data_IF_146774000079
#
_entry.id   IF_146774000079
#
_cell.length_a   1.000
_cell.length_b   1.000
_cell.length_c   1.000
_cell.angle_alpha   90.00
_cell.angle_beta   90.00
_cell.angle_gamma   90.00
#
_symmetry.space_group_name_H-M   'P 1'
#
loop_
_entity.id
_entity.type
_entity.pdbx_description
1 polymer ?
#
# COMPACT_ATOMS: atom_id res chain seq x y z
N UNK A 1 -2.27 13.81 -11.79
CA UNK A 1 -2.99 12.64 -11.38
C UNK A 1 -1.62 11.95 -11.41
N UNK A 2 -1.12 11.01 -10.26
CA UNK A 2 -0.25 9.68 -10.55
C UNK A 2 -0.49 8.70 -11.12
N UNK A 3 0.06 7.92 -12.11
CA UNK A 3 0.19 6.91 -12.81
C UNK A 3 -0.58 5.70 -11.37
N UNK A 4 -0.34 5.93 -10.13
CA UNK A 4 -0.72 4.81 -9.20
C UNK A 4 -2.39 4.92 -9.06
N UNK A 5 -2.77 6.81 -8.97
CA UNK A 5 -3.86 7.08 -8.49
C UNK A 5 -4.68 6.58 -10.06
N UNK A 6 -4.03 6.59 -11.05
CA UNK A 6 -5.12 5.87 -12.21
C UNK A 6 -5.27 4.48 -12.11
N UNK A 7 -4.15 3.53 -11.91
CA UNK A 7 -3.92 2.23 -12.60
C UNK A 7 -4.57 1.92 -10.77
N UNK A 8 -5.18 2.58 -10.02
CA UNK A 8 -6.20 1.91 -9.27
C UNK A 8 -7.59 1.79 -9.35
N UNK A 9 -8.04 2.88 -10.28
CA UNK A 9 -9.27 2.83 -10.48
C UNK A 9 -9.59 2.48 -11.80
N UNK A 10 -9.09 2.42 -12.62
CA UNK A 10 -8.92 1.70 -14.45
C UNK A 10 -8.60 0.66 -14.61
N UNK A 11 -7.17 -0.20 -13.37
CA UNK A 11 -6.79 -0.82 -13.80
C UNK A 11 -5.30 -0.55 -14.60
N UNK A 12 -4.08 -1.30 -14.21
CA UNK A 12 -3.01 -0.98 -14.88
C UNK A 12 -2.29 -1.00 -16.13
N UNK A 13 -3.85 -1.97 -17.61
CA UNK A 13 -3.64 -1.63 -18.36
C UNK A 13 -4.77 -1.27 -19.53
N UNK A 14 -5.20 -0.51 -18.39
CA UNK A 14 -6.04 0.87 -19.29
C UNK A 14 -5.65 1.30 -19.73
N UNK A 15 -6.39 2.17 -21.22
CA UNK A 15 -6.07 3.34 -21.67
C UNK A 15 -6.32 4.87 -20.86
N UNK A 16 -6.29 4.69 -19.54
CA UNK A 16 -6.08 6.14 -18.94
C UNK A 16 -4.75 6.17 -18.00
N UNK A 17 -4.53 5.03 -17.93
CA UNK A 17 -3.22 5.19 -17.30
C UNK A 17 -2.08 4.87 -18.29
N UNK A 18 -2.50 3.88 -19.79
CA UNK A 18 -1.34 4.48 -20.54
C UNK A 18 -1.34 5.91 -20.94
N UNK A 19 -2.36 6.65 -20.90
CA UNK A 19 -2.33 7.96 -21.31
C UNK A 19 -1.38 9.45 -20.28
N UNK A 20 -1.53 8.90 -18.78
CA UNK A 20 -0.73 9.21 -18.28
C UNK A 20 0.66 8.91 -18.25
N UNK A 21 1.02 7.49 -18.84
CA UNK A 21 2.27 7.42 -18.61
C UNK A 21 2.86 7.68 -19.92
N UNK A 22 2.11 8.45 -20.79
CA UNK A 22 2.85 9.06 -21.99
C UNK A 22 3.11 10.84 -21.66
N UNK A 23 2.26 10.89 -20.68
CA UNK A 23 2.18 12.31 -19.96
C UNK A 23 3.68 12.72 -19.23
N UNK A 24 3.87 11.30 -17.86
CA UNK A 24 5.40 10.88 -17.90
C UNK A 24 6.72 11.32 -18.71
N UNK A 25 6.59 10.40 -19.74
CA UNK A 25 7.51 10.39 -21.04
C UNK A 25 7.80 11.71 -21.28
N UNK A 26 6.90 12.76 -21.65
CA UNK A 26 7.04 13.60 -21.93
C UNK A 26 7.68 14.31 -20.91
N UNK A 27 7.05 14.82 -19.80
CA UNK A 27 7.76 15.18 -18.65
C UNK A 27 9.19 15.17 -18.33
N UNK A 28 9.46 13.78 -18.52
CA UNK A 28 11.03 13.29 -18.26
C UNK A 28 12.09 13.78 -19.42
N UNK A 29 11.03 13.60 -20.95
CA UNK A 29 11.90 14.43 -21.75
C UNK A 29 12.42 15.72 -21.59
N UNK A 30 11.24 16.67 -21.34
CA UNK A 30 11.39 18.04 -21.17
C UNK A 30 12.50 18.38 -19.87
N UNK A 31 12.82 17.68 -18.85
CA UNK A 31 13.69 17.59 -17.60
C UNK A 31 14.99 16.88 -18.24
N UNK A 32 14.96 15.93 -19.00
CA UNK A 32 16.03 15.69 -19.69
C UNK A 32 16.95 16.98 -20.47
N UNK A 33 15.97 17.60 -21.72
CA UNK A 33 16.66 18.36 -22.23
C UNK A 33 16.93 19.63 -21.56
N UNK A 34 16.58 19.85 -19.76
CA UNK A 34 16.86 21.07 -19.24
C UNK A 34 17.93 20.77 -18.65
N UNK A 35 18.24 19.59 -18.31
CA UNK A 35 19.55 19.35 -17.67
C UNK A 35 20.61 19.36 -18.41
N UNK A 36 20.76 19.62 -19.97
CA UNK A 36 21.19 19.52 -20.80
C UNK A 36 22.24 21.38 -20.99
N UNK A 37 21.17 22.24 -20.17
CA UNK A 37 21.01 23.73 -20.05
C UNK A 37 21.32 23.99 -19.23
N UNK A 38 21.75 23.33 -18.01
CA UNK A 38 21.71 23.89 -16.71
C UNK A 38 23.39 24.02 -16.56
N UNK A 39 23.73 24.80 -15.44
CA UNK A 39 25.72 24.65 -15.68
C UNK A 39 25.76 23.70 -14.58
N UNK A 40 24.86 22.46 -14.21
CA UNK A 40 25.68 21.70 -13.41
C UNK A 40 24.53 20.18 -14.22
N UNK A 41 26.15 19.23 -13.94
CA UNK A 41 25.60 17.69 -14.69
C UNK A 41 24.45 16.99 -14.14
N UNK A 42 23.77 17.03 -14.20
CA UNK A 42 22.54 15.99 -13.72
C UNK A 42 22.59 14.27 -14.59
N UNK A 43 22.64 13.44 -13.53
CA UNK A 43 22.37 11.90 -13.83
C UNK A 43 20.89 12.00 -13.59
N UNK A 44 19.92 11.62 -14.14
CA UNK A 44 18.87 10.68 -14.11
C UNK A 44 18.27 9.50 -13.87
N UNK A 45 17.81 9.18 -12.48
CA UNK A 45 17.68 7.77 -12.13
C UNK A 45 16.33 7.52 -12.02
N UNK A 46 15.70 6.57 -12.78
CA UNK A 46 13.78 6.41 -12.93
C UNK A 46 14.31 5.29 -11.81
N UNK A 47 12.44 4.80 -11.15
CA UNK A 47 12.20 4.10 -10.07
C UNK A 47 10.77 3.69 -9.92
N UNK A 48 10.55 2.88 -10.18
CA UNK A 48 9.70 2.21 -10.13
C UNK A 48 9.18 1.40 -8.01
N UNK A 49 9.01 1.95 -7.58
CA UNK A 49 9.33 1.18 -6.10
C UNK A 49 8.34 0.15 -5.89
N UNK A 50 7.36 -0.33 -6.71
CA UNK A 50 6.14 -1.17 -6.66
C UNK A 50 5.69 -1.39 -8.37
N UNK A 51 4.97 -2.52 -8.67
CA UNK A 51 4.18 -2.54 -9.71
C UNK A 51 2.85 -2.43 -9.33
N UNK A 52 1.94 -3.24 -10.18
CA UNK A 52 0.50 -2.66 -9.92
C UNK A 52 -0.17 -4.24 -10.63
N UNK A 53 -0.70 -4.89 -9.69
CA UNK A 53 -1.32 -6.25 -10.43
C UNK A 53 -3.22 -5.95 -10.72
N UNK A 54 -3.53 -6.38 -11.94
CA UNK A 54 -4.89 -6.16 -12.00
C UNK A 54 -5.67 -6.90 -11.26
N UNK A 55 -7.16 -7.03 -11.40
CA UNK A 55 -7.88 -8.11 -10.77
C UNK A 55 -9.08 -6.92 -10.24
N UNK A 56 -10.81 -8.37 -10.28
CA UNK A 56 -11.77 -7.77 -9.73
C UNK A 56 -11.63 -7.62 -8.14
N UNK A 57 -11.79 -6.51 -7.21
CA UNK A 57 -12.24 -6.33 -5.85
C UNK A 57 -12.74 -7.83 -4.98
N UNK A 58 -11.84 -7.91 -4.27
CA UNK A 58 -12.63 -9.47 -3.57
C UNK A 58 -14.21 -9.01 -3.42
N UNK A 59 -14.63 -8.00 -2.35
CA UNK A 59 -16.10 -7.53 -2.19
C UNK A 59 -16.75 -7.98 -4.03
N UNK A 60 -16.21 -7.51 -4.78
CA UNK A 60 -17.06 -7.75 -6.12
C UNK A 60 -17.17 -8.96 -6.53
N UNK A 61 -16.09 -9.97 -6.20
CA UNK A 61 -16.08 -11.10 -7.02
C UNK A 61 -16.47 -12.23 -6.10
N UNK A 62 -16.70 -11.88 -4.45
CA UNK A 62 -17.31 -12.86 -4.04
C UNK A 62 -18.65 -12.16 -2.83
N UNK A 63 -19.16 -10.93 -2.93
CA UNK A 63 -20.62 -10.27 -2.73
C UNK A 63 -20.39 -9.99 -1.03
N UNK A 64 -18.95 -10.14 -1.20
CA UNK A 64 -18.80 -9.41 0.69
C UNK A 64 -17.76 -9.31 0.78
N UNK A 65 -17.30 -8.12 1.90
CA UNK A 65 -16.09 -7.29 1.97
C UNK A 65 -14.84 -8.03 3.12
N UNK A 66 -13.57 -8.68 2.71
CA UNK A 66 -12.98 -8.91 4.39
C UNK A 66 -13.50 -8.43 5.82
N UNK A 67 -13.99 -7.59 5.69
CA UNK A 67 -14.60 -6.75 7.31
C UNK A 67 -15.90 -8.41 7.35
N UNK A 68 -16.64 -8.28 6.48
CA UNK A 68 -17.83 -8.60 6.68
C UNK A 68 -17.15 -10.52 6.92
N UNK A 69 -16.25 -11.22 6.14
CA UNK A 69 -16.35 -12.16 6.17
C UNK A 69 -15.09 -12.47 7.86
N UNK A 70 -14.28 -11.39 8.36
CA UNK A 70 -13.75 -11.69 9.61
C UNK A 70 -15.06 -11.74 10.97
N UNK A 71 -16.22 -10.88 10.78
CA UNK A 71 -17.25 -10.54 11.28
C UNK A 71 -18.14 -11.81 11.52
N UNK A 72 -18.32 -12.63 10.38
CA UNK A 72 -19.05 -13.76 10.08
C UNK A 72 -17.86 -14.79 10.91
N UNK A 73 -16.82 -14.81 10.46
CA UNK A 73 -15.72 -15.84 11.70
C UNK A 73 -16.13 -15.66 13.26
N UNK A 74 -15.99 -14.11 13.59
CA UNK A 74 -15.91 -14.01 14.73
C UNK A 74 -17.88 -13.83 15.18
N UNK A 75 -18.71 -14.96 14.83
CA UNK A 75 -20.30 -14.65 14.78
C UNK A 75 -20.59 -13.16 15.26
N UNK A 76 -20.35 -12.01 14.96
CA UNK A 76 -20.94 -10.87 14.44
C UNK A 76 -21.62 -10.72 13.48
N UNK A 77 -22.51 -10.10 13.64
CA UNK A 77 -23.49 -9.89 12.97
C UNK A 77 -23.33 -9.19 11.50
N UNK A 78 -23.11 -9.99 10.29
CA UNK A 78 -23.26 -9.50 8.92
C UNK A 78 -24.53 -9.05 7.94
N UNK A 79 -24.10 -7.70 7.36
CA UNK A 79 -25.16 -6.85 6.47
C UNK A 79 -25.78 -8.44 5.21
N UNK A 80 -27.45 -7.66 5.91
CA UNK A 80 -27.94 -8.70 4.52
C UNK A 80 -27.55 -9.62 3.31
N UNK A 81 -26.78 -8.25 2.37
CA UNK A 81 -26.16 -8.17 1.69
C UNK A 81 -24.96 -9.18 1.00
N UNK A 82 -24.31 -9.77 2.28
CA UNK A 82 -23.46 -10.53 2.39
C UNK A 82 -23.74 -12.54 2.89
N UNK A 83 -25.25 -11.61 3.03
CA UNK A 83 -25.63 -13.03 3.15
C UNK A 83 -26.74 -14.00 1.53
N UNK A 84 -26.53 -13.40 0.72
CA UNK A 84 -27.07 -13.63 -0.60
C UNK A 84 -26.13 -13.38 -1.41
N UNK A 85 -24.79 -13.79 -1.52
CA UNK A 85 -24.02 -13.50 -2.39
C UNK A 85 -23.74 -14.73 -3.83
N UNK A 86 -24.59 -14.09 -5.06
CA UNK A 86 -24.52 -15.42 -5.82
C UNK A 86 -23.38 -15.45 -6.23
N UNK A 87 -22.47 -15.28 -6.16
CA UNK A 87 -21.26 -15.37 -6.72
C UNK A 87 -20.36 -16.56 -5.93
N UNK A 88 -20.22 -17.81 -6.24
CA UNK A 88 -18.89 -19.13 -5.83
C UNK A 88 -19.87 -19.62 -4.17
N UNK A 89 -20.35 -21.00 -4.74
CA UNK A 89 -21.10 -21.91 -4.04
C UNK A 89 -20.41 -21.86 -2.35
N UNK A 90 -18.96 -22.31 -2.79
CA UNK A 90 -17.67 -22.11 -1.96
C UNK A 90 -17.50 -20.92 -0.77
N UNK A 91 -18.07 -19.61 -1.44
CA UNK A 91 -17.50 -18.51 -0.72
C UNK A 91 -18.95 -18.14 0.35
N UNK A 92 -20.00 -18.93 -0.26
CA UNK A 92 -20.93 -18.91 0.49
C UNK A 92 -21.22 -20.17 2.04
N UNK A 93 -20.38 -21.23 1.24
CA UNK A 93 -20.51 -21.96 2.20
C UNK A 93 -19.60 -21.78 3.39
N UNK A 94 -18.05 -21.13 3.27
CA UNK A 94 -17.70 -19.99 3.94
C UNK A 94 -18.42 -19.68 5.65
N UNK A 95 -19.25 -18.45 4.90
CA UNK A 95 -19.95 -17.50 5.82
C UNK A 95 -20.73 -18.47 6.01
N UNK A 96 -21.73 -19.41 5.47
CA UNK A 96 -22.28 -20.46 6.20
C UNK A 96 -21.81 -21.23 7.29
N UNK A 97 -20.63 -21.70 6.99
CA UNK A 97 -19.71 -22.68 8.13
C UNK A 97 -19.47 -22.08 9.19
N UNK A 98 -19.09 -20.59 9.08
CA UNK A 98 -19.01 -19.60 10.59
C UNK A 98 -20.47 -19.18 11.16
N UNK A 99 -21.46 -18.61 10.36
CA UNK A 99 -22.66 -18.72 10.81
C UNK A 99 -23.37 -19.74 11.17
N UNK A 100 -23.34 -21.01 11.12
CA UNK A 100 -23.97 -22.05 11.61
C UNK A 100 -23.06 -23.27 12.36
N UNK A 101 -21.87 -23.11 13.06
CA UNK A 101 -21.16 -23.97 13.94
C UNK A 101 -21.89 -23.09 15.17
N UNK A 102 -22.42 -24.11 15.54
CA UNK A 102 -22.77 -24.13 17.15
C UNK A 102 -21.59 -23.43 18.19
N UNK A 103 -22.10 -22.27 18.95
CA UNK A 103 -20.97 -22.09 20.04
C UNK A 103 -20.27 -23.53 20.81
N UNK A 104 -19.29 -23.87 21.03
CA UNK A 104 -18.67 -24.67 21.56
C UNK A 104 -19.38 -24.28 22.89
N UNK A 105 -19.74 -25.70 23.66
CA UNK A 105 -20.29 -25.70 24.71
C UNK A 105 -19.32 -24.85 25.96
N UNK A 106 -19.40 -23.70 26.15
CA UNK A 106 -18.68 -22.87 27.35
C UNK A 106 -19.81 -23.38 28.32
N UNK A 107 -19.44 -23.63 29.62
CA UNK A 107 -20.03 -23.61 31.08
C UNK A 107 -20.63 -22.49 31.21
N UNK A 108 -21.76 -22.14 32.23
CA UNK A 108 -21.96 -20.68 32.06
C UNK A 108 -21.36 -19.83 33.08
N UNK A 109 -19.95 -19.42 32.64
CA UNK A 109 -19.14 -18.50 34.03
C UNK A 109 -19.33 -17.18 33.90
N UNK A 110 -19.38 -16.23 34.53
CA UNK A 110 -19.60 -15.10 34.69
C UNK A 110 -20.35 -13.96 33.88
N UNK A 111 -21.58 -13.60 34.57
CA UNK A 111 -22.09 -12.30 34.09
C UNK A 111 -21.40 -10.65 34.13
N UNK A 112 -20.25 -11.02 33.08
CA UNK A 112 -19.10 -9.72 33.20
C UNK A 112 -18.05 -9.86 32.26
N UNK A 113 -18.35 -10.76 31.18
CA UNK A 113 -17.63 -10.70 30.05
C UNK A 113 -17.97 -9.23 29.79
N UNK A 114 -17.32 -8.40 29.80
CA UNK A 114 -16.96 -7.22 29.61
C UNK A 114 -16.74 -6.73 27.73
N UNK A 115 -17.80 -5.93 27.14
CA UNK A 115 -17.99 -6.09 25.93
C UNK A 115 -16.83 -6.03 24.94
N UNK A 116 -16.57 -7.11 24.50
CA UNK A 116 -15.12 -7.47 23.92
C UNK A 116 -15.80 -6.61 22.63
N UNK A 117 -14.32 -5.64 21.93
CA UNK A 117 -13.97 -4.73 21.16
C UNK A 117 -14.11 -5.51 19.37
N UNK A 118 -15.17 -5.29 18.95
CA UNK A 118 -15.27 -5.54 17.65
C UNK A 118 -13.82 -5.69 16.43
N UNK A 119 -13.10 -6.93 16.20
CA UNK A 119 -11.89 -6.45 15.15
C UNK A 119 -12.08 -5.36 14.51
N UNK A 120 -11.15 -4.67 14.10
CA UNK A 120 -10.35 -4.05 13.37
C UNK A 120 -9.72 -4.57 12.02
N UNK A 121 -10.81 -4.27 11.04
CA UNK A 121 -10.13 -5.08 9.77
C UNK A 121 -9.73 -3.80 8.67
N UNK A 122 -8.46 -3.62 8.15
CA UNK A 122 -7.90 -2.66 7.64
C UNK A 122 -7.53 -3.38 6.02
N UNK A 123 -7.83 -2.95 4.93
CA UNK A 123 -7.22 -3.40 3.41
C UNK A 123 -6.32 -2.56 3.47
N UNK A 124 -5.58 -3.19 2.52
CA UNK A 124 -4.07 -2.01 1.89
C UNK A 124 -3.67 -3.42 0.47
N UNK A 125 -4.49 -2.45 -0.55
CA UNK A 125 -4.85 -3.20 -1.84
C UNK A 125 -5.47 -4.88 -1.63
N UNK A 126 -4.34 -5.67 -1.60
CA UNK A 126 -4.38 -7.25 -1.89
C UNK A 126 -4.02 -7.77 -0.52
N UNK A 127 -3.89 -7.07 0.72
CA UNK A 127 -3.31 -7.28 2.15
C UNK A 127 -3.73 -6.85 2.73
N UNK A 128 -4.43 -7.88 3.74
CA UNK A 128 -5.47 -7.45 4.68
C UNK A 128 -5.13 -7.70 6.25
N UNK A 129 -5.42 -6.13 7.11
CA UNK A 129 -5.01 -6.50 8.51
C UNK A 129 -5.67 -6.56 9.42
N UNK A 130 -6.17 -7.63 10.64
CA UNK A 130 -6.92 -7.86 11.46
C UNK A 130 -6.14 -7.51 12.73
N UNK A 131 -6.81 -6.68 13.59
CA UNK A 131 -6.49 -6.42 14.49
C UNK A 131 -7.36 -6.57 15.90
N UNK A 132 -7.59 -6.87 17.25
CA UNK A 132 -8.27 -7.31 18.30
C UNK A 132 -8.15 -5.99 19.15
N UNK A 133 -8.87 -4.63 19.07
CA UNK A 133 -8.01 -3.85 20.38
C UNK A 133 -8.28 -4.58 21.78
N UNK A 134 -8.63 -5.17 22.41
CA UNK A 134 -9.27 -5.58 23.32
C UNK A 134 -7.75 -6.94 24.03
N UNK A 135 -6.97 -7.06 23.09
CA UNK A 135 -5.98 -7.71 23.20
C UNK A 135 -4.53 -7.41 23.66
N UNK A 136 -3.75 -7.31 24.25
CA UNK A 136 -2.40 -6.57 24.53
C UNK A 136 -1.47 -7.37 23.83
N UNK A 137 -0.59 -6.59 23.28
CA UNK A 137 0.21 -6.86 22.14
C UNK A 137 -0.25 -7.62 20.81
N UNK A 138 0.39 -8.99 20.14
CA UNK A 138 -0.35 -9.09 19.46
C UNK A 138 -1.08 -11.02 19.58
N UNK A 139 -1.87 -11.31 19.10
CA UNK A 139 -2.50 -12.31 19.24
C UNK A 139 -1.84 -13.38 19.06
N UNK A 140 -2.09 -14.06 19.85
CA UNK A 140 -1.85 -15.50 19.32
C UNK A 140 -3.03 -16.67 18.35
N UNK A 141 -2.68 -17.46 17.50
CA UNK A 141 -3.54 -18.14 16.75
C UNK A 141 -4.61 -18.93 18.05
N UNK A 142 -3.46 -19.41 19.38
CA UNK A 142 -4.40 -19.77 20.15
C UNK A 142 -5.52 -18.87 21.60
N UNK A 143 -5.10 -18.44 21.35
CA UNK A 143 -6.24 -17.34 21.61
C UNK A 143 -6.90 -16.35 20.62
N UNK A 144 -7.42 -16.26 19.48
CA UNK A 144 -7.99 -15.87 18.26
C UNK A 144 -9.11 -17.54 17.90
N UNK A 145 -8.22 -18.68 18.35
CA UNK A 145 -9.32 -19.95 18.03
C UNK A 145 -10.03 -19.77 19.48
N UNK A 146 -9.43 -19.59 20.69
CA UNK A 146 -10.40 -19.90 22.11
C UNK A 146 -11.42 -18.65 21.89
N UNK A 147 -11.23 -17.44 20.88
CA UNK A 147 -12.09 -16.34 21.47
C UNK A 147 -13.09 -16.40 20.49
N UNK A 148 -12.78 -16.67 18.93
CA UNK A 148 -13.09 -16.80 17.59
C UNK A 148 -13.06 -18.43 16.64
N UNK A 149 -13.16 -19.59 16.93
CA UNK A 149 -13.34 -21.00 16.41
C UNK A 149 -13.25 -21.26 15.09
N UNK A 150 -14.43 -20.39 14.78
CA UNK A 150 -13.92 -20.15 13.26
C UNK A 150 -13.36 -19.33 12.13
N UNK A 151 -13.22 -18.07 12.78
CA UNK A 151 -12.12 -17.21 11.97
C UNK A 151 -11.23 -17.98 11.52
N UNK A 152 -10.09 -18.28 11.88
CA UNK A 152 -9.05 -18.44 11.29
C UNK A 152 -9.08 -19.65 10.15
N UNK A 153 -10.05 -20.62 10.50
CA UNK A 153 -10.49 -21.61 9.38
C UNK A 153 -11.23 -20.70 8.21
N UNK A 154 -11.97 -20.75 8.74
CA UNK A 154 -13.23 -19.51 7.45
C UNK A 154 -12.14 -18.73 6.67
N UNK A 155 -11.32 -17.98 7.00
CA UNK A 155 -10.48 -17.42 6.05
C UNK A 155 -9.38 -18.21 5.41
N UNK A 156 -8.71 -19.22 6.10
CA UNK A 156 -7.76 -19.77 5.54
C UNK A 156 -8.34 -21.08 4.16
N UNK A 157 -9.90 -21.12 4.40
CA UNK A 157 -10.38 -21.63 3.65
C UNK A 157 -11.17 -20.99 2.46
N UNK A 158 -11.07 -19.43 2.45
CA UNK A 158 -11.80 -18.96 1.65
C UNK A 158 -11.03 -18.93 0.44
N UNK A 159 -12.01 -19.33 -0.52
CA UNK A 159 -11.03 -19.62 -1.88
C UNK A 159 -10.64 -17.73 -2.93
N UNK A 160 -11.03 -17.06 -2.16
CA UNK A 160 -10.26 -15.67 -2.55
C UNK A 160 -9.08 -15.32 -1.95
N UNK A 161 -9.01 -15.79 -0.77
CA UNK A 161 -7.66 -16.17 0.32
C UNK A 161 -6.52 -17.30 0.16
N UNK A 162 -4.92 -16.29 -0.13
CA UNK A 162 -4.14 -17.10 -0.44
C UNK A 162 -3.31 -17.65 0.90
N UNK A 163 -3.32 -17.31 1.71
CA UNK A 163 -2.58 -17.52 3.19
C UNK A 163 -2.91 -15.98 3.90
N UNK A 164 -2.68 -16.90 6.01
CA UNK A 164 -2.64 -16.16 6.71
C UNK A 164 -1.26 -15.82 7.47
N UNK A 165 -0.60 -14.75 7.52
CA UNK A 165 0.14 -14.90 8.47
C UNK A 165 0.05 -14.74 10.10
N UNK A 166 0.13 -15.90 11.60
CA UNK A 166 -0.15 -15.31 12.58
C UNK A 166 0.73 -15.53 13.90
N UNK A 167 0.61 -15.22 15.11
CA UNK A 167 1.40 -15.72 15.66
C UNK A 167 0.80 -17.24 16.29
N UNK A 168 1.74 -18.07 16.34
CA UNK A 168 1.67 -19.38 17.33
C UNK A 168 2.41 -18.96 19.03
N UNK A 169 1.78 -19.25 19.93
CA UNK A 169 2.44 -19.67 21.09
C UNK A 169 3.84 -20.76 20.98
N UNK A 170 3.66 -21.63 20.26
CA UNK A 170 4.47 -23.53 20.16
C UNK A 170 5.00 -23.11 19.15
N UNK A 171 5.00 -22.56 18.28
CA UNK A 171 5.26 -22.93 17.14
C UNK A 171 6.58 -21.18 16.09
N UNK A 172 6.37 -20.17 16.87
CA UNK A 172 6.28 -18.90 16.58
C UNK A 172 5.25 -19.01 15.71
N UNK A 173 5.86 -17.81 14.92
CA UNK A 173 4.81 -17.20 13.73
C UNK A 173 4.36 -18.36 12.86
N UNK A 174 2.70 -18.57 12.40
CA UNK A 174 2.82 -19.73 11.39
C UNK A 174 2.13 -18.95 10.12
N UNK A 175 2.08 -20.26 9.32
CA UNK A 175 1.36 -19.37 7.87
C UNK A 175 0.65 -20.61 7.89
N UNK A 176 -0.99 -19.95 7.63
CA UNK A 176 -2.10 -20.95 7.36
C UNK A 176 -2.56 -20.92 6.13
N UNK A 177 -2.71 -21.86 5.52
CA UNK A 177 -3.46 -22.08 4.13
C UNK A 177 -4.67 -23.55 4.11
N UNK A 178 -5.37 -23.10 2.82
CA UNK A 178 -6.51 -24.27 2.87
C UNK A 178 -6.87 -25.64 3.13
N UNK A 179 -7.26 -26.47 3.63
CA UNK A 179 -7.07 -27.80 4.10
C UNK A 179 -6.21 -28.03 5.17
N UNK A 180 -6.47 -26.72 6.20
CA UNK A 180 -5.45 -27.06 7.13
C UNK A 180 -3.93 -27.07 7.51
N UNK A 181 -3.96 -26.40 6.54
CA UNK A 181 -2.15 -26.24 5.95
C UNK A 181 -1.65 -25.04 7.13
N UNK A 182 -0.52 -25.71 7.69
CA UNK A 182 -0.09 -24.81 8.60
C UNK A 182 1.27 -24.86 8.57
N UNK A 183 2.08 -23.96 8.14
CA UNK A 183 3.78 -23.77 8.35
C UNK A 183 4.65 -23.08 9.00
N UNK A 184 5.04 -23.69 10.10
CA UNK A 184 6.05 -22.35 10.73
C UNK A 184 6.46 -21.37 9.76
N UNK A 185 6.72 -19.96 10.49
CA UNK A 185 7.55 -19.22 9.19
C UNK A 185 8.68 -19.71 9.04
N UNK A 186 9.82 -19.83 10.19
CA UNK A 186 11.41 -20.57 10.39
C UNK A 186 11.63 -21.67 8.74
N UNK A 187 10.53 -22.35 8.63
CA UNK A 187 10.45 -23.25 7.50
C UNK A 187 10.27 -23.04 6.09
N UNK A 188 9.40 -21.74 5.89
CA UNK A 188 8.72 -21.40 4.75
C UNK A 188 9.20 -21.70 3.39
N UNK A 189 9.08 -22.17 2.66
CA UNK A 189 10.28 -22.35 1.25
C UNK A 189 9.31 -21.26 -0.23
N UNK A 190 10.14 -20.76 -0.73
CA UNK A 190 9.35 -20.61 -2.33
C UNK A 190 8.81 -21.46 -2.92
N UNK A 191 7.85 -21.18 -3.79
CA UNK A 191 7.84 -22.57 -4.52
C UNK A 191 6.47 -23.30 -3.93
N UNK A 192 6.55 -23.29 -2.52
CA UNK A 192 5.90 -24.65 -1.81
C UNK A 192 4.63 -24.33 -0.76
N UNK A 193 3.67 -24.92 -0.30
CA UNK A 193 2.94 -24.93 0.38
C UNK A 193 2.08 -24.07 -0.03
N UNK A 194 1.60 -22.94 1.04
CA UNK A 194 0.63 -21.75 0.76
C UNK A 194 1.25 -20.34 0.16
N UNK A 195 2.68 -20.84 -0.15
CA UNK A 195 3.31 -19.86 -0.81
C UNK A 195 3.56 -20.58 -2.44
N UNK A 196 3.03 -21.96 -3.03
CA UNK A 196 3.42 -22.17 -3.84
C UNK A 196 3.67 -21.67 -4.90
N UNK A 197 2.26 -20.07 -5.21
CA UNK A 197 2.33 -19.80 -6.37
C UNK A 197 2.74 -18.15 -6.73
N UNK A 198 3.68 -18.14 -5.48
CA UNK A 198 4.07 -16.08 -5.17
C UNK A 198 5.44 -15.99 -5.45
N UNK A 199 5.84 -17.09 -6.25
CA UNK A 199 7.25 -16.57 -6.87
C UNK A 199 8.51 -16.59 -5.62
N UNK A 200 9.60 -16.10 -6.24
CA UNK A 200 10.57 -16.00 -5.45
C UNK A 200 10.32 -14.81 -4.46
N UNK A 201 11.59 -15.14 -3.63
CA UNK A 201 11.24 -14.17 -2.14
C UNK A 201 10.26 -14.21 -1.73
N UNK A 202 9.04 -14.80 -1.81
CA UNK A 202 7.69 -14.70 -1.02
C UNK A 202 7.81 -15.09 0.20
N UNK A 203 9.05 -16.20 0.33
CA UNK A 203 8.96 -16.50 1.94
C UNK A 203 9.70 -15.52 2.80
N UNK A 204 11.08 -15.03 2.15
CA UNK A 204 11.75 -14.06 2.80
C UNK A 204 10.76 -12.42 3.42
N UNK A 205 9.96 -12.18 2.28
CA UNK A 205 8.95 -11.27 2.52
C UNK A 205 8.11 -11.59 3.76
N UNK A 206 7.52 -12.36 3.61
CA UNK A 206 6.74 -12.92 5.50
C UNK A 206 7.46 -13.07 6.25
N UNK A 207 8.88 -13.29 6.13
CA UNK A 207 9.69 -13.45 7.56
C UNK A 207 9.88 -12.35 7.97
N UNK A 208 10.26 -11.20 7.15
CA UNK A 208 10.40 -9.48 7.45
C UNK A 208 9.21 -8.85 7.85
N UNK A 209 8.13 -9.39 7.06
CA UNK A 209 7.09 -9.02 7.70
C UNK A 209 6.76 -8.82 9.15
N UNK A 210 7.14 -10.79 9.59
CA UNK A 210 7.02 -10.77 11.01
C UNK A 210 7.73 -10.50 12.05
N UNK A 211 8.87 -9.84 11.25
CA UNK A 211 9.41 -9.50 12.34
C UNK A 211 9.55 -7.54 13.14
N UNK A 212 8.23 -7.08 12.11
CA UNK A 212 7.87 -5.44 12.59
C UNK A 212 6.95 -5.62 13.51
N UNK A 213 7.27 -4.65 14.26
CA UNK A 213 6.97 -4.36 15.96
C UNK A 213 5.31 -4.27 15.81
N UNK A 214 5.24 -3.67 14.73
CA UNK A 214 3.33 -3.74 14.17
C UNK A 214 2.50 -4.31 13.05
N UNK A 215 3.29 -5.34 13.26
CA UNK A 215 2.23 -6.68 12.60
C UNK A 215 1.16 -6.55 13.05
N UNK A 216 0.02 -7.26 12.09
CA UNK A 216 -1.39 -7.06 12.59
C UNK A 216 -1.39 -8.72 13.20
N UNK A 217 -2.61 -8.69 14.03
CA UNK A 217 -2.89 -10.49 14.91
C UNK A 217 -3.12 -11.21 14.11
N UNK A 218 -3.83 -11.04 12.85
CA UNK A 218 -3.85 -11.80 11.18
C UNK A 218 -3.68 -10.56 10.16
N UNK A 219 -2.60 -11.44 9.17
CA UNK A 219 -2.26 -10.86 8.35
C UNK A 219 -2.92 -11.27 7.23
N UNK A 220 -3.29 -11.03 5.99
CA UNK A 220 -4.48 -11.60 5.28
C UNK A 220 -3.75 -11.46 3.97
N UNK A 221 -3.17 -12.38 2.89
CA UNK A 221 -3.10 -12.15 1.44
C UNK A 221 -3.93 -12.72 0.84
N UNK A 222 -4.69 -12.33 -0.15
CA UNK A 222 -5.58 -12.34 -1.23
C UNK A 222 -4.96 -14.00 -2.09
N UNK A 223 -5.84 -14.43 -2.41
CA UNK A 223 -5.17 -15.12 -3.42
C UNK A 223 -4.78 -14.73 -4.54
N UNK A 224 -3.52 -15.73 -5.44
CA UNK A 224 -2.74 -14.67 -6.83
C UNK A 224 -2.90 -15.75 -7.64
N UNK A 225 -3.57 -15.56 -9.22
CA UNK A 225 -3.46 -16.33 -10.15
C UNK A 225 -2.66 -16.17 -11.26
N UNK A 226 -1.78 -17.35 -11.02
CA UNK A 226 -0.69 -16.97 -12.11
C UNK A 226 -0.96 -17.20 -13.53
N UNK A 227 -2.08 -17.65 -14.02
CA UNK A 227 -2.80 -17.93 -15.30
C UNK A 227 -3.04 -16.82 -16.03
N UNK A 228 -4.02 -15.66 -15.04
CA UNK A 228 -4.42 -14.46 -15.63
C UNK A 228 -3.38 -13.16 -14.98
N UNK A 229 -2.42 -13.69 -14.12
CA UNK A 229 -1.69 -12.62 -13.40
C UNK A 229 -2.80 -11.99 -12.37
N UNK A 230 -3.72 -12.39 -11.31
CA UNK A 230 -4.89 -11.37 -11.01
C UNK A 230 -4.64 -11.64 -9.72
N UNK A 231 -5.06 -10.64 -8.58
CA UNK A 231 -5.19 -10.57 -7.47
C UNK A 231 -6.31 -10.02 -7.00
N UNK A 232 -6.97 -10.59 -6.07
CA UNK A 232 -8.28 -9.76 -5.64
C UNK A 232 -8.11 -8.77 -4.13
N UNK A 233 -8.28 -7.51 -4.91
CA UNK A 233 -8.31 -6.21 -4.06
C UNK A 233 -9.31 -6.31 -2.74
N UNK A 234 -8.72 -6.31 -1.43
CA UNK A 234 -9.60 -5.68 -0.29
C UNK A 234 -10.46 -4.58 -0.48
N UNK A 235 -9.46 -3.29 -0.96
CA UNK A 235 -10.18 -2.49 -1.30
C UNK A 235 -10.92 -2.03 -2.80
N UNK A 236 -11.80 -0.73 -2.63
CA UNK A 236 -12.40 -0.96 -3.79
C UNK A 236 -11.51 -0.21 -5.41
N UNK A 237 -10.66 -1.03 -5.46
CA UNK A 237 -9.77 -0.43 -6.42
C UNK A 237 -9.53 -2.16 -7.19
N UNK A 238 -9.13 -1.97 -8.74
CA UNK A 238 -8.94 -2.88 -9.75
C UNK A 238 -7.77 -3.17 -9.95
N UNK A 239 -6.74 -2.26 -9.84
CA UNK A 239 -5.72 -2.20 -9.98
C UNK A 239 -4.99 -1.92 -8.24
N UNK A 240 -4.39 -2.99 -8.01
CA UNK A 240 -3.59 -3.24 -6.34
C UNK A 240 -2.26 -3.57 -6.18
N UNK A 241 -1.67 -2.88 -5.41
CA UNK A 241 -0.39 -3.62 -4.55
C UNK A 241 -0.72 -3.53 -3.31
N UNK A 242 0.40 -4.24 -2.73
CA UNK A 242 0.57 -4.16 -1.17
C UNK A 242 0.54 -5.42 -0.55
N UNK A 243 0.29 -6.64 -1.06
CA UNK A 243 0.56 -8.14 -0.82
C UNK A 243 1.57 -8.20 -1.95
N UNK A 244 1.26 -9.87 -1.89
CA UNK A 244 2.54 -11.21 -2.67
C UNK A 244 0.87 -11.14 -3.61
N UNK A 245 1.91 -11.56 -5.04
CA UNK A 245 1.27 -12.08 -6.63
C UNK A 245 1.00 -10.77 -7.79
N UNK A 246 1.38 -11.48 -8.60
CA UNK A 246 1.13 -10.78 -9.77
C UNK A 246 2.02 -9.64 -10.21
N UNK A 247 1.93 -8.74 -10.96
CA UNK A 247 2.62 -7.65 -11.64
C UNK A 247 3.08 -6.77 -10.40
N UNK A 248 2.47 -6.49 -9.75
CA UNK A 248 3.07 -5.77 -8.55
C UNK A 248 4.27 -6.02 -7.86
N UNK A 249 4.65 -7.57 -7.79
CA UNK A 249 6.38 -7.62 -7.69
C UNK A 249 7.64 -7.70 -8.85
N UNK A 250 6.95 -6.68 -9.85
CA UNK A 250 7.98 -6.30 -11.13
C UNK A 250 8.47 -4.87 -11.02
N UNK A 251 8.61 -4.00 -9.98
CA UNK A 251 9.48 -2.80 -10.16
C UNK A 251 10.71 -2.80 -11.19
N UNK A 252 10.53 -1.58 -11.26
CA UNK A 252 11.83 -1.47 -12.21
C UNK A 252 12.90 -0.60 -11.68
N UNK A 253 14.25 -0.51 -12.15
CA UNK A 253 15.17 0.98 -11.76
C UNK A 253 15.98 0.91 -13.07
N UNK A 254 15.62 2.11 -13.90
CA UNK A 254 17.01 2.83 -14.88
C UNK A 254 17.95 3.60 -14.13
N UNK A 255 18.89 3.70 -15.06
CA UNK A 255 19.82 4.08 -14.50
C UNK A 255 20.72 4.42 -16.12
N UNK A 256 21.61 5.71 -15.87
CA UNK A 256 22.88 6.14 -17.41
C UNK A 256 23.89 4.56 -16.84
N UNK A 257 24.16 4.03 -18.05
CA UNK A 257 25.12 2.96 -18.08
C UNK A 257 26.27 3.63 -17.80
N UNK A 258 26.76 4.65 -17.66
CA UNK A 258 28.21 5.15 -16.85
C UNK A 258 28.12 4.90 -15.26
N UNK A 259 27.22 4.63 -14.51
CA UNK A 259 27.32 4.67 -13.64
C UNK A 259 27.41 2.53 -13.02
N UNK A 260 28.60 2.85 -11.96
CA UNK A 260 28.37 1.28 -11.54
C UNK A 260 26.76 0.46 -11.33
N UNK A 261 26.86 -0.70 -11.96
CA UNK A 261 25.94 -1.54 -11.60
C UNK A 261 25.34 -1.72 -10.70
N UNK A 262 24.30 -1.64 -10.62
CA UNK A 262 23.43 -1.96 -8.79
C UNK A 262 23.66 -3.26 -8.29
N UNK A 263 23.71 -4.21 -9.37
CA UNK A 263 24.02 -5.83 -9.13
C UNK A 263 25.07 -6.05 -8.75
N UNK A 264 26.26 -5.09 -9.18
CA UNK A 264 27.96 -5.05 -8.98
C UNK A 264 27.87 -4.59 -7.65
N UNK A 265 27.28 -3.88 -7.00
CA UNK A 265 27.22 -2.80 -5.99
C UNK A 265 26.95 -3.93 -5.12
N UNK A 266 25.74 -4.87 -5.03
CA UNK A 266 24.86 -5.85 -3.98
C UNK A 266 26.31 -7.13 -4.20
N UNK A 267 26.49 -7.47 -4.89
CA UNK A 267 27.54 -8.48 -5.07
C UNK A 267 28.85 -8.12 -3.97
N UNK A 268 29.01 -6.98 -4.25
CA UNK A 268 30.56 -6.38 -3.97
C UNK A 268 30.18 -6.84 -2.22
N UNK A 269 29.09 -5.86 -1.55
CA UNK A 269 28.50 -5.94 -0.22
C UNK A 269 28.36 -7.23 -0.02
N UNK A 270 27.92 -8.13 -0.39
CA UNK A 270 27.36 -9.51 0.16
C UNK A 270 28.81 -10.67 -0.23
N UNK A 271 30.03 -10.18 -0.97
CA UNK A 271 31.05 -10.55 -0.44
C UNK A 271 32.11 -10.05 0.83
N UNK A 272 31.49 -8.79 1.11
CA UNK A 272 31.67 -7.94 2.18
C UNK A 272 31.42 -8.42 3.73
N UNK A 273 30.15 -9.80 3.42
CA UNK A 273 28.97 -10.31 4.74
C UNK A 273 27.70 -9.63 4.91
N UNK A 274 27.43 -8.98 3.99
CA UNK A 274 26.46 -8.74 3.79
C UNK A 274 25.42 -9.68 3.20
N UNK A 275 23.85 -9.96 3.75
CA UNK A 275 23.35 -11.03 3.58
C UNK A 275 22.92 -11.34 1.93
N UNK A 276 23.10 -12.29 1.31
CA UNK A 276 23.01 -12.32 -0.07
C UNK A 276 21.37 -12.24 -0.30
N UNK A 277 20.63 -11.21 -1.14
CA UNK A 277 19.29 -11.38 -1.42
C UNK A 277 18.91 -12.18 -1.76
N UNK A 278 17.30 -12.69 -1.59
CA UNK A 278 16.65 -13.79 -2.79
C UNK A 278 16.87 -13.93 -3.95
N UNK A 279 16.89 -14.36 -4.57
CA UNK A 279 17.10 -14.71 -6.19
C UNK A 279 18.13 -13.67 -6.86
N UNK A 280 19.06 -13.40 -6.00
CA UNK A 280 20.16 -13.15 -6.46
C UNK A 280 19.74 -11.05 -7.21
N UNK A 281 18.67 -10.78 -6.89
CA UNK A 281 18.54 -9.56 -7.69
C UNK A 281 18.65 -8.44 -6.26
N UNK A 282 18.37 -7.33 -7.16
CA UNK A 282 18.00 -5.79 -6.07
C UNK A 282 16.35 -5.74 -5.58
N UNK A 283 16.53 -6.48 -4.12
CA UNK A 283 15.37 -6.60 -3.84
C UNK A 283 15.39 -5.86 -2.33
N UNK A 284 14.13 -4.76 -1.98
CA UNK A 284 13.62 -4.18 -0.91
C UNK A 284 14.02 -2.62 -0.92
N UNK A 285 13.63 -1.58 -0.14
CA UNK A 285 14.36 -0.72 0.18
C UNK A 285 15.83 -0.09 0.43
N UNK A 286 16.41 -1.06 1.70
CA UNK A 286 17.82 -0.62 2.08
C UNK A 286 18.59 -1.27 0.98
N UNK A 287 18.37 -2.22 -0.09
CA UNK A 287 19.47 -2.71 -0.76
C UNK A 287 19.17 -1.26 -2.01
N UNK A 288 18.29 -1.01 -2.18
CA UNK A 288 18.10 0.49 -2.94
C UNK A 288 19.15 1.08 -2.60
N UNK A 289 18.85 1.66 -1.60
CA UNK A 289 19.03 2.97 -1.00
C UNK A 289 20.85 2.84 -0.93
N UNK A 290 21.18 1.77 -0.75
CA UNK A 290 22.84 1.69 -0.47
C UNK A 290 23.57 1.59 -1.91
N UNK A 291 22.44 1.13 -3.55
CA UNK A 291 22.83 1.54 -4.22
C UNK A 291 23.07 3.33 -4.71
N UNK A 292 22.13 3.65 -4.11
CA UNK A 292 21.74 5.31 -4.26
C UNK A 292 22.54 5.86 -3.74
N UNK A 293 23.28 5.36 -2.36
CA UNK A 293 24.23 5.84 -1.89
C UNK A 293 25.47 5.98 -2.30
N UNK A 294 25.42 4.48 -3.26
CA UNK A 294 27.20 4.12 -3.45
C UNK A 294 27.24 5.11 -4.89
N UNK A 295 26.04 5.33 -6.03
CA UNK A 295 26.30 6.12 -6.99
C UNK A 295 26.33 7.37 -6.60
N UNK A 296 25.94 8.12 -5.21
CA UNK A 296 25.91 9.45 -4.72
C UNK A 296 27.50 9.99 -4.14
N UNK A 297 28.24 8.49 -3.93
CA UNK A 297 29.63 8.57 -3.32
C UNK A 297 30.53 8.51 -4.48
N UNK A 298 30.41 7.67 -5.79
CA UNK A 298 31.11 7.95 -7.15
C UNK A 298 31.07 9.45 -7.42
N UNK A 299 30.14 10.28 -7.54
CA UNK A 299 29.78 10.99 -8.60
C UNK A 299 30.12 12.44 -7.67
N UNK A 300 30.19 12.16 -6.19
CA UNK A 300 30.98 12.87 -5.44
C UNK A 300 32.04 13.64 -5.39
N UNK A 301 32.21 14.78 -6.56
CA UNK A 301 33.71 15.49 -6.20
C UNK A 301 33.80 16.09 -4.37
N UNK A 302 34.28 16.82 -4.41
CA UNK A 302 34.82 17.42 -3.06
C UNK A 302 33.44 18.21 -2.47
N UNK A 303 32.71 17.86 -1.87
CA UNK A 303 31.31 18.55 -1.24
C UNK A 303 31.78 20.04 -0.53
N UNK A 304 31.74 20.85 -1.62
CA UNK A 304 31.60 22.34 -1.32
C UNK A 304 30.19 22.68 -0.22
N UNK A 305 31.47 22.78 0.89
CA UNK A 305 29.93 23.43 1.76
C UNK A 305 29.56 24.76 1.31
N UNK A 306 27.89 24.55 1.65
CA UNK A 306 26.88 25.86 0.96
C UNK A 306 27.70 26.75 2.40
N UNK A 307 28.56 27.57 1.85
CA UNK A 307 29.13 28.92 2.52
C UNK A 307 28.09 29.67 3.02
N UNK A 308 28.11 29.75 5.13
CA UNK A 308 26.89 30.64 5.17
C UNK A 308 26.70 31.77 4.82
N UNK A 309 27.66 31.92 4.58
CA UNK A 309 27.68 33.68 3.80
C UNK A 309 27.14 33.78 2.29
N UNK A 310 25.98 34.26 2.23
CA UNK A 310 25.53 35.02 1.48
C UNK A 310 24.46 34.78 -0.30
N UNK A 311 22.96 34.56 0.20
CA UNK A 311 22.78 34.78 -0.50
C UNK A 311 22.20 35.98 0.07
N UNK A 312 22.92 37.24 -0.96
CA UNK A 312 23.02 38.33 -0.72
C UNK A 312 20.92 38.55 -1.67
N UNK A 313 20.31 38.01 -1.21
CA UNK A 313 18.67 38.45 -1.66
C UNK A 313 19.22 40.10 -0.77
N UNK A 314 18.69 40.97 -1.20
CA UNK A 314 18.22 42.16 -1.14
C UNK A 314 17.79 42.29 0.37
N UNK A 315 18.81 43.44 1.50
CA UNK A 315 17.82 43.34 2.86
C UNK A 315 16.52 43.65 2.47
N UNK A 316 16.40 42.65 3.87
CA UNK A 316 14.38 42.80 3.82
C UNK A 316 14.61 44.26 4.54
N UNK A 317 14.15 44.79 3.69
CA UNK A 317 13.41 45.96 3.90
C UNK A 317 12.49 45.70 5.14
N UNK A 318 11.98 45.79 5.75
CA UNK A 318 10.90 46.13 6.87
C UNK A 318 10.38 47.14 6.64
N UNK A 319 9.92 47.27 5.26
CA UNK A 319 8.85 48.79 5.44
C UNK A 319 7.42 48.35 6.02
N UNK A 320 7.35 49.18 6.99
CA UNK A 320 5.78 48.64 7.60
C UNK A 320 4.95 48.83 6.87
N UNK A 321 4.09 48.02 6.40
CA UNK A 321 2.69 48.24 5.73
C UNK A 321 2.21 49.24 5.80
N UNK A 322 1.66 50.16 4.88
CA UNK A 322 1.17 52.11 4.97
C UNK A 322 0.09 51.81 6.35
N UNK A 323 -0.10 52.23 6.74
CA UNK A 323 -0.92 52.46 8.26
C UNK A 323 -2.24 53.40 7.57
N UNK A 324 -3.27 52.96 7.99
CA UNK A 324 -4.65 53.52 7.22
C UNK A 324 -4.47 54.95 7.43
N UNK A 325 -4.53 55.82 6.06
CA UNK A 325 -4.42 57.40 6.14
C UNK A 325 -5.75 57.91 7.17
N UNK A 326 -6.10 58.23 8.14
CA UNK A 326 -6.74 58.86 9.28
C UNK A 326 -7.16 60.03 8.63
N UNK A 327 -7.92 60.13 7.50
CA UNK A 327 -9.12 60.69 7.60
C UNK A 327 -10.18 61.33 8.90
N UNK A 328 -9.79 62.78 8.89
CA UNK A 328 -10.22 63.42 9.85
C UNK A 328 -11.69 63.99 9.70
N UNK A 329 -12.75 63.39 10.24
CA UNK A 329 -14.38 63.59 9.86
C UNK A 329 -14.95 63.55 10.73
N UNK A 330 -16.06 64.45 11.13
CA UNK A 330 -16.83 64.13 12.65
C UNK A 330 -18.21 63.41 12.18
N UNK A 331 -18.42 62.20 13.35
CA UNK A 331 -19.75 61.75 13.15
C UNK A 331 -21.67 62.61 12.94
N UNK A 332 -21.79 61.69 13.28
CA UNK A 332 -22.73 60.61 13.70
C UNK A 332 -23.75 59.99 13.00
N UNK A 333 -24.67 58.50 13.31
CA UNK A 333 -25.77 58.08 13.65
C UNK A 333 -25.77 56.58 12.70
N UNK A 334 -26.75 56.02 13.39
CA UNK A 334 -27.79 55.13 12.72
C UNK A 334 -27.86 54.88 11.54
N UNK A 335 -28.45 53.09 11.51
CA UNK A 335 -29.23 52.63 10.66
C UNK A 335 -28.74 50.78 10.11
N UNK A 336 -29.81 49.82 10.35
CA UNK A 336 -29.86 48.70 9.68
C UNK A 336 -29.64 48.61 7.95
N UNK A 337 -29.31 47.27 8.16
CA UNK A 337 -29.62 46.75 6.99
C UNK A 337 -28.87 46.37 5.78
N UNK A 338 -28.74 44.82 5.83
CA UNK A 338 -29.46 44.00 4.27
C UNK A 338 -28.40 43.65 3.38
N UNK A 339 -27.91 41.95 3.35
CA UNK A 339 -28.05 41.80 1.82
C UNK A 339 -26.48 42.00 1.04
N UNK A 340 -26.28 40.95 0.62
CA UNK A 340 -25.96 40.05 -0.81
C UNK A 340 -26.21 41.41 -2.16
N UNK A 341 -25.26 41.02 -3.00
CA UNK A 341 -24.55 40.38 -4.31
C UNK A 341 -23.29 40.88 -4.59
N UNK A 342 -22.67 40.36 -6.08
CA UNK A 342 -22.68 39.23 -7.01
C UNK A 342 -21.82 40.05 -7.83
N UNK A 343 -21.22 38.58 -8.20
CA UNK A 343 -19.69 38.01 -9.56
C UNK A 343 -20.34 38.40 -10.35
N UNK A 344 -19.60 38.59 -11.24
CA UNK A 344 -19.78 38.80 -12.95
C UNK A 344 -18.35 37.85 -13.11
N UNK A 345 -18.86 37.15 -13.86
CA UNK A 345 -17.65 36.10 -14.91
C UNK A 345 -17.23 36.77 -15.88
N UNK A 346 -16.14 36.41 -16.57
CA UNK A 346 -15.26 37.31 -17.50
C UNK A 346 -14.69 36.31 -18.80
N UNK A 347 -15.20 36.13 -19.84
CA UNK A 347 -15.67 35.11 -21.29
C UNK A 347 -14.01 35.20 -21.71
N UNK A 348 -13.78 34.13 -22.89
CA UNK A 348 -12.59 33.84 -23.68
C UNK A 348 -11.83 35.56 -24.53
N UNK A 349 -10.82 35.07 -24.83
CA UNK A 349 -10.16 35.35 -26.21
C UNK A 349 -9.45 34.90 -26.72
N UNK A 350 -9.68 35.28 -28.01
CA UNK A 350 -9.48 34.39 -29.58
C UNK A 350 -7.93 34.54 -29.95
N UNK A 351 -7.31 33.61 -30.29
CA UNK A 351 -6.02 33.59 -30.88
C UNK A 351 -5.90 34.01 -32.60
N UNK A 352 -4.81 34.38 -33.03
CA UNK A 352 -4.41 35.18 -34.01
C UNK A 352 -4.12 34.15 -35.09
N UNK A 353 -4.15 34.16 -36.38
CA UNK A 353 -3.56 33.46 -37.66
C UNK A 353 -2.31 33.65 -38.00
N UNK A 354 -1.55 32.78 -38.70
CA UNK A 354 -0.53 33.22 -39.22
C UNK A 354 -0.33 33.33 -41.01
N UNK A 355 0.32 33.90 -41.91
CA UNK A 355 0.36 34.56 -43.04
C UNK A 355 1.06 33.87 -43.57
N UNK A 356 0.61 33.36 -44.77
CA UNK A 356 0.99 32.76 -46.24
C UNK A 356 2.41 32.00 -46.28
#
# INVERSE_FOLDING_TARGET
MAYDEVAHHSGPHSRDAEKVLQRLDRSLALIAKIADHTPRTYRIVLLSDHGQSPGETFAGRYGLTLKDLVRAGCGLPVPRRARGTHSASEARDAVRIALHRPPAEVEPEAEHAARRSEPIVLASGNLGLVSFPDIEGRASREEIDRRNPALLSTLANHPGIGFLLVRSEEHGSVVLGPGGTEVPVAELADGAGPLAVFGTGAAAAVRRTDTFPHVADVMVNSMYDPGTGTVHAFEEQIGSHGGLGGEQARPFLLWPRGMTDPLDIVAAETAEGAPAPPGGGLVGAEAVHRVLNRWLLEFSGPQVPVRTEGFTGAARADEPFPGERGGGGQGPADGQGAAVRGVPVLSEIPLPETPS
#
